data_IF_890791680818
#
_entry.id   IF_890791680818
#
_cell.length_a   1.000
_cell.length_b   1.000
_cell.length_c   1.000
_cell.angle_alpha   90.00
_cell.angle_beta   90.00
_cell.angle_gamma   90.00
#
_symmetry.space_group_name_H-M   'P 1'
#
loop_
_entity.id
_entity.type
_entity.pdbx_description
1 polymer ?
#
# COMPACT_ATOMS: atom_id res chain seq x y z
N UNK A 1 -39.02 19.54 22.00
CA UNK A 1 -38.71 19.92 21.43
C UNK A 1 -38.95 18.77 20.16
N UNK A 2 -39.52 18.68 18.99
CA UNK A 2 -39.36 17.98 18.05
C UNK A 2 -38.60 17.50 16.97
N UNK A 3 -37.69 16.37 16.94
CA UNK A 3 -36.72 16.02 16.24
C UNK A 3 -37.26 16.49 14.97
N UNK A 4 -36.59 17.52 13.98
CA UNK A 4 -36.81 18.05 12.85
C UNK A 4 -36.14 16.99 12.02
N UNK A 5 -37.17 16.01 11.37
CA UNK A 5 -36.84 15.01 10.30
C UNK A 5 -35.78 15.73 8.91
N UNK A 6 -34.52 16.03 9.06
CA UNK A 6 -34.45 16.52 7.69
C UNK A 6 -34.10 15.64 6.80
N UNK A 7 -34.75 15.69 5.84
CA UNK A 7 -34.65 14.57 4.58
C UNK A 7 -32.89 14.93 3.99
N UNK A 8 -32.62 13.57 3.95
CA UNK A 8 -31.14 13.66 3.06
C UNK A 8 -31.35 14.83 1.70
N UNK A 9 -30.85 15.95 1.36
CA UNK A 9 -30.60 16.21 0.05
C UNK A 9 -30.78 15.43 -0.99
N UNK A 10 -31.50 15.74 -2.22
CA UNK A 10 -31.68 14.88 -3.31
C UNK A 10 -30.25 14.47 -3.84
N UNK A 11 -29.57 15.15 -4.21
CA UNK A 11 -27.42 14.95 -4.86
C UNK A 11 -27.27 13.54 -3.68
N UNK A 12 -27.01 13.46 -2.08
CA UNK A 12 -27.10 12.73 -1.79
C UNK A 12 -28.02 11.51 -1.51
N UNK A 13 -29.10 11.27 -1.77
CA UNK A 13 -29.55 10.24 -2.14
C UNK A 13 -29.42 9.56 -3.61
N UNK A 14 -29.17 10.33 -4.47
CA UNK A 14 -28.83 9.61 -5.68
C UNK A 14 -27.68 9.19 -5.63
N UNK A 15 -26.63 10.24 -4.90
CA UNK A 15 -25.06 9.25 -4.43
C UNK A 15 -24.98 7.93 -3.76
N UNK A 16 -25.85 8.00 -2.79
CA UNK A 16 -26.25 6.48 -2.39
C UNK A 16 -26.57 5.57 -3.16
N UNK A 17 -27.71 5.81 -4.28
CA UNK A 17 -27.93 4.98 -5.34
C UNK A 17 -26.86 4.76 -6.18
N UNK A 18 -26.23 5.54 -6.64
CA UNK A 18 -24.79 5.42 -7.95
C UNK A 18 -24.24 4.48 -7.19
N UNK A 19 -23.46 5.16 -5.73
CA UNK A 19 -22.62 4.10 -5.17
C UNK A 19 -22.80 2.86 -5.10
N UNK A 20 -24.30 2.44 -4.97
CA UNK A 20 -24.06 1.17 -4.88
C UNK A 20 -24.06 0.34 -6.30
N UNK A 21 -24.57 1.08 -7.75
CA UNK A 21 -23.95 0.58 -8.70
C UNK A 21 -22.79 0.49 -9.03
N UNK A 22 -22.08 1.13 -8.32
CA UNK A 22 -20.31 0.62 -8.05
C UNK A 22 -19.96 -0.61 -8.22
N UNK A 23 -19.03 -2.03 -8.93
CA UNK A 23 -19.03 -2.44 -7.94
C UNK A 23 -19.70 -3.77 -8.69
N UNK A 24 -21.54 -3.63 -8.46
CA UNK A 24 -22.42 -4.32 -9.26
C UNK A 24 -22.84 -3.92 -10.36
N UNK A 25 -22.54 -3.23 -11.09
CA UNK A 25 -23.03 -3.11 -12.84
C UNK A 25 -21.72 -2.07 -13.40
N UNK A 26 -20.81 -1.55 -12.68
CA UNK A 26 -19.88 -1.20 -13.56
C UNK A 26 -19.06 -1.18 -12.63
N UNK A 27 -17.77 -2.24 -13.17
CA UNK A 27 -16.58 -2.25 -12.79
C UNK A 27 -15.40 -1.96 -12.91
N UNK A 28 -14.30 -1.79 -12.31
CA UNK A 28 -13.05 -1.09 -12.32
C UNK A 28 -12.66 -0.70 -14.31
N UNK A 29 -12.24 0.94 -14.12
CA UNK A 29 -12.19 0.89 -15.58
C UNK A 29 -13.26 0.86 -16.57
N UNK A 30 -14.72 0.62 -16.05
CA UNK A 30 -15.32 0.63 -17.00
C UNK A 30 -16.15 2.29 -17.25
N UNK A 31 -16.49 2.93 -18.25
CA UNK A 31 -17.70 4.00 -18.27
C UNK A 31 -18.63 3.73 -17.30
N UNK A 32 -18.95 5.03 -16.32
CA UNK A 32 -19.88 5.16 -15.34
C UNK A 32 -20.87 6.05 -16.36
N UNK A 33 -22.26 5.85 -16.11
CA UNK A 33 -22.79 6.69 -17.04
C UNK A 33 -22.74 7.89 -16.72
N UNK A 34 -23.31 8.51 -17.73
CA UNK A 34 -23.39 10.00 -17.88
C UNK A 34 -24.01 10.73 -17.46
N UNK A 35 -23.77 11.95 -17.13
CA UNK A 35 -24.66 12.91 -16.21
C UNK A 35 -26.07 12.88 -16.89
N UNK A 36 -26.36 12.66 -18.07
CA UNK A 36 -27.70 12.64 -19.52
C UNK A 36 -28.06 11.36 -18.41
N UNK A 37 -27.50 10.07 -18.97
CA UNK A 37 -28.46 9.06 -18.21
C UNK A 37 -28.86 9.32 -17.01
N UNK A 38 -27.86 9.37 -16.18
CA UNK A 38 -28.50 9.32 -14.37
C UNK A 38 -29.87 10.34 -14.67
N UNK A 39 -29.62 11.48 -15.36
CA UNK A 39 -30.95 12.43 -15.18
C UNK A 39 -32.40 11.56 -15.94
N UNK A 40 -31.88 10.64 -17.20
CA UNK A 40 -32.81 9.97 -17.38
C UNK A 40 -33.81 8.66 -16.14
N UNK A 41 -32.51 8.22 -15.90
CA UNK A 41 -32.54 7.11 -15.23
C UNK A 41 -33.30 7.32 -13.95
N UNK A 42 -33.26 8.26 -12.98
CA UNK A 42 -33.53 8.96 -11.80
C UNK A 42 -34.47 9.83 -11.73
N UNK A 43 -34.76 10.49 -13.06
CA UNK A 43 -36.06 11.70 -13.36
C UNK A 43 -35.42 13.40 -12.09
N UNK A 44 -33.86 13.20 -11.95
CA UNK A 44 -33.43 14.24 -11.43
C UNK A 44 -33.02 15.74 -12.30
N UNK A 45 -32.59 16.74 -11.81
CA UNK A 45 -32.05 17.59 -12.56
C UNK A 45 -30.84 17.34 -13.11
N UNK A 46 -30.06 18.29 -14.07
CA UNK A 46 -28.63 17.82 -13.85
C UNK A 46 -27.61 18.54 -12.88
N UNK A 47 -28.02 19.51 -12.18
CA UNK A 47 -26.86 19.78 -11.55
C UNK A 47 -27.32 19.03 -10.35
N UNK A 48 -28.47 18.40 -10.11
CA UNK A 48 -28.35 16.85 -9.28
C UNK A 48 -27.41 15.74 -9.50
N UNK A 49 -27.39 15.71 -10.71
CA UNK A 49 -26.89 14.87 -11.69
C UNK A 49 -25.11 14.98 -11.19
N UNK A 50 -25.05 16.30 -11.64
CA UNK A 50 -23.34 16.70 -11.92
C UNK A 50 -23.27 16.38 -10.28
N UNK A 51 -23.68 16.79 -8.96
CA UNK A 51 -23.44 17.19 -7.90
C UNK A 51 -23.15 15.80 -7.29
N UNK A 52 -24.20 15.13 -7.68
CA UNK A 52 -23.94 13.25 -7.63
C UNK A 52 -22.22 12.91 -7.94
N UNK A 53 -22.22 13.19 -9.28
CA UNK A 53 -21.24 12.60 -10.11
C UNK A 53 -19.90 13.08 -9.04
N UNK A 54 -20.14 14.25 -9.03
CA UNK A 54 -18.56 15.10 -8.17
C UNK A 54 -18.73 14.49 -6.91
N UNK A 55 -19.49 14.20 -6.13
CA UNK A 55 -19.17 13.77 -5.00
C UNK A 55 -18.29 12.51 -4.75
N UNK A 56 -18.86 11.91 -5.89
CA UNK A 56 -18.43 10.23 -6.17
C UNK A 56 -16.76 10.32 -6.69
N UNK A 57 -16.61 11.21 -7.70
CA UNK A 57 -15.22 11.38 -7.98
C UNK A 57 -14.44 12.10 -6.66
N UNK A 58 -15.02 13.23 -6.28
CA UNK A 58 -14.10 13.96 -5.13
C UNK A 58 -14.28 12.54 -3.74
N UNK A 59 -14.72 11.32 -3.71
CA UNK A 59 -14.54 10.49 -2.50
C UNK A 59 -13.92 9.17 -3.48
N UNK A 60 -13.08 9.14 -4.32
CA UNK A 60 -12.19 8.71 -5.31
C UNK A 60 -12.79 7.48 -5.56
N UNK A 61 -14.40 7.48 -5.87
CA UNK A 61 -14.54 6.09 -6.20
C UNK A 61 -14.72 6.08 -7.90
N UNK A 62 -15.13 6.97 -8.31
CA UNK A 62 -14.75 7.45 -9.82
C UNK A 62 -13.83 8.40 -10.44
N UNK A 63 -13.49 8.47 -11.38
CA UNK A 63 -12.41 9.33 -12.12
C UNK A 63 -13.23 9.63 -13.09
N UNK A 64 -12.59 11.20 -13.26
CA UNK A 64 -13.37 12.25 -14.21
C UNK A 64 -12.29 12.61 -15.32
N UNK A 65 -12.50 12.10 -16.54
CA UNK A 65 -11.50 12.20 -17.78
C UNK A 65 -11.91 13.11 -19.32
N UNK A 66 -11.38 14.36 -19.16
CA UNK A 66 -11.73 15.26 -19.61
C UNK A 66 -12.32 14.94 -21.13
N UNK A 67 -13.08 15.00 -22.00
CA UNK A 67 -13.57 14.73 -23.12
C UNK A 67 -13.51 13.45 -23.31
N UNK A 68 -13.68 12.26 -22.50
CA UNK A 68 -14.36 10.89 -22.95
C UNK A 68 -15.24 10.70 -21.23
N UNK A 69 -14.83 11.07 -20.88
CA UNK A 69 -16.49 10.69 -19.64
C UNK A 69 -15.45 10.63 -18.18
N UNK A 70 -16.67 9.49 -17.08
CA UNK A 70 -16.11 9.14 -16.33
C UNK A 70 -16.36 7.88 -16.18
N UNK A 71 -15.44 7.33 -15.20
CA UNK A 71 -14.89 6.22 -14.93
C UNK A 71 -14.81 5.82 -13.52
N UNK A 72 -15.46 4.01 -13.66
CA UNK A 72 -14.97 3.78 -12.05
C UNK A 72 -13.54 3.40 -11.64
N UNK A 73 -13.10 3.80 -10.66
CA UNK A 73 -12.32 4.35 -10.15
C UNK A 73 -11.65 2.54 -9.18
N UNK A 74 -10.51 1.89 -9.04
CA UNK A 74 -10.61 0.63 -8.54
C UNK A 74 -9.78 1.69 -7.12
N UNK A 75 -10.47 1.31 -6.00
CA UNK A 75 -10.34 1.84 -4.90
C UNK A 75 -8.89 1.09 -4.72
N UNK A 76 -8.35 2.18 -3.70
CA UNK A 76 -6.92 1.69 -3.71
C UNK A 76 -6.59 1.10 -2.45
N UNK A 77 -5.60 -0.06 -2.46
CA UNK A 77 -5.06 -0.73 -1.55
C UNK A 77 -4.45 -0.14 -0.10
N UNK A 78 -4.66 -0.03 1.20
CA UNK A 78 -4.69 0.60 1.93
C UNK A 78 -3.74 0.12 2.16
N UNK A 79 -2.68 0.43 2.73
CA UNK A 79 -1.51 -0.26 3.34
C UNK A 79 -0.98 0.99 4.93
N UNK A 80 -1.08 0.09 5.87
CA UNK A 80 -1.03 0.71 7.04
C UNK A 80 0.23 0.63 7.46
N UNK A 81 1.39 1.61 8.00
CA UNK A 81 2.80 1.84 7.67
C UNK A 81 2.79 0.53 9.16
N UNK A 82 1.93 0.69 10.28
CA UNK A 82 1.88 -0.02 11.82
C UNK A 82 1.68 -1.74 11.43
N UNK A 83 1.24 -1.93 10.47
CA UNK A 83 1.21 -3.36 10.05
C UNK A 83 1.71 -4.15 9.42
N UNK A 84 2.82 -4.93 9.70
CA UNK A 84 3.48 -6.15 8.79
C UNK A 84 2.80 -6.96 8.08
N UNK A 85 1.24 -6.73 7.19
CA UNK A 85 0.14 -7.55 7.21
C UNK A 85 0.99 -8.23 5.08
N UNK A 86 0.95 -9.22 5.51
CA UNK A 86 1.27 -9.51 4.03
C UNK A 86 0.20 -9.27 2.86
N UNK A 87 0.46 -8.67 1.74
CA UNK A 87 -0.25 -8.60 0.35
C UNK A 87 -1.26 -8.87 0.49
N UNK A 88 -0.94 -10.53 0.40
CA UNK A 88 -1.92 -11.89 0.06
C UNK A 88 -3.04 -11.51 0.93
N UNK A 89 -3.11 -11.58 2.42
CA UNK A 89 -3.69 -11.09 3.19
C UNK A 89 -4.74 -10.31 3.22
N UNK A 90 -3.81 -9.02 3.15
CA UNK A 90 -4.89 -7.74 2.50
C UNK A 90 -5.34 -7.82 1.41
N UNK A 91 -5.07 -8.22 0.52
CA UNK A 91 -5.60 -8.77 -0.66
C UNK A 91 -6.46 -9.14 -0.54
N UNK A 92 -6.78 -10.42 -0.03
CA UNK A 92 -8.26 -11.42 0.11
C UNK A 92 -9.15 -10.51 1.36
N UNK A 93 -8.36 -10.12 2.51
CA UNK A 93 -9.43 -9.64 3.07
C UNK A 93 -10.63 -8.45 2.64
N UNK A 94 -9.65 -7.26 1.30
CA UNK A 94 -10.27 -6.88 0.69
C UNK A 94 -11.41 -7.02 -0.50
N UNK A 95 -11.37 -8.48 -0.66
CA UNK A 95 -12.07 -8.99 -1.46
C UNK A 95 -11.62 -9.31 -2.75
N UNK A 96 -10.30 -9.03 -2.84
CA UNK A 96 -9.69 -9.15 -4.00
C UNK A 96 -8.87 -10.26 -4.29
N UNK A 97 -8.42 -10.89 -5.18
CA UNK A 97 -8.10 -12.20 -5.72
C UNK A 97 -6.13 -11.70 -6.29
N UNK A 98 -5.24 -12.12 -5.16
CA UNK A 98 -4.14 -11.65 -5.22
C UNK A 98 -3.20 -12.91 -6.15
N UNK A 99 -2.19 -12.36 -6.67
CA UNK A 99 -1.27 -13.46 -7.70
C UNK A 99 0.13 -13.01 -7.97
N UNK A 100 1.07 -13.29 -7.63
CA UNK A 100 2.48 -13.59 -8.18
C UNK A 100 2.94 -13.97 -9.40
N UNK A 101 3.90 -13.27 -10.47
CA UNK A 101 5.11 -13.34 -11.15
C UNK A 101 6.13 -13.53 -10.68
N UNK A 102 6.95 -14.31 -10.84
CA UNK A 102 8.12 -14.41 -9.70
C UNK A 102 8.95 -14.44 -11.32
N UNK A 103 9.48 -13.38 -11.34
CA UNK A 103 10.81 -13.01 -12.68
C UNK A 103 11.67 -13.76 -12.17
N UNK A 104 12.58 -13.51 -11.27
CA UNK A 104 14.22 -13.96 -10.71
C UNK A 104 14.05 -15.10 -9.33
N UNK A 105 14.39 -15.86 -8.74
CA UNK A 105 14.26 -16.85 -7.94
C UNK A 105 15.65 -17.78 -7.94
N UNK A 106 16.83 -17.44 -7.23
CA UNK A 106 18.14 -18.15 -7.18
C UNK A 106 18.90 -17.72 -5.96
N UNK A 107 20.15 -18.28 -5.84
CA UNK A 107 21.00 -17.52 -4.48
C UNK A 107 21.81 -17.36 -5.31
N UNK A 108 22.77 -16.38 -4.93
CA UNK A 108 23.66 -15.45 -4.97
C UNK A 108 24.69 -15.26 -3.62
N UNK A 109 25.93 -14.58 -3.89
CA UNK A 109 26.57 -14.93 -3.03
C UNK A 109 26.65 -12.60 -2.49
N UNK A 110 26.59 -12.55 -1.14
CA UNK A 110 26.59 -11.14 -0.88
C UNK A 110 27.64 -10.00 -1.37
N UNK A 111 28.87 -10.90 -1.95
CA UNK A 111 29.72 -9.90 -2.34
C UNK A 111 28.85 -9.44 -4.47
N UNK A 112 27.94 -9.87 -4.76
CA UNK A 112 27.19 -9.21 -6.02
C UNK A 112 26.33 -8.38 -5.83
N UNK A 113 25.91 -8.62 -4.86
CA UNK A 113 24.63 -7.56 -4.45
C UNK A 113 25.30 -5.90 -4.05
N UNK A 114 25.29 -4.60 -4.04
CA UNK A 114 25.57 -4.20 -3.84
C UNK A 114 26.56 -3.66 -2.02
N UNK A 115 27.34 -2.83 -2.06
CA UNK A 115 27.92 -3.00 -0.84
C UNK A 115 26.84 -2.45 0.36
N UNK A 116 26.74 -1.32 0.35
CA UNK A 116 25.20 -1.09 0.94
C UNK A 116 24.44 -2.06 1.67
N UNK A 117 24.14 -2.79 1.09
CA UNK A 117 22.87 -4.28 0.78
C UNK A 117 23.44 -4.83 1.99
N UNK A 118 24.48 -5.27 1.66
CA UNK A 118 25.19 -6.35 2.00
C UNK A 118 25.66 -5.68 3.76
N UNK A 119 25.97 -4.43 4.26
CA UNK A 119 26.36 -3.70 5.45
C UNK A 119 24.95 -3.78 5.69
N UNK A 120 23.98 -3.20 5.42
CA UNK A 120 22.14 -3.26 5.95
C UNK A 120 21.72 -4.74 6.51
N UNK A 121 22.30 -5.66 5.80
CA UNK A 121 22.02 -7.31 6.37
C UNK A 121 23.19 -8.09 6.97
N UNK A 122 23.85 -7.29 7.48
CA UNK A 122 25.04 -7.70 8.42
C UNK A 122 25.80 -9.14 8.05
N UNK A 123 25.91 -9.19 6.46
CA UNK A 123 26.44 -10.36 5.67
C UNK A 123 27.56 -10.44 5.70
N UNK A 124 28.60 -11.61 5.72
CA UNK A 124 30.17 -11.38 4.72
C UNK A 124 29.69 -11.69 3.42
N UNK A 125 31.13 -11.29 2.34
CA UNK A 125 30.41 -11.46 1.11
C UNK A 125 30.70 -12.94 0.74
N UNK A 126 31.18 -13.72 1.43
CA UNK A 126 30.86 -15.19 1.23
C UNK A 126 29.40 -15.91 1.63
N UNK A 127 28.66 -15.04 2.48
CA UNK A 127 27.02 -15.41 2.81
C UNK A 127 26.30 -15.80 1.46
N UNK A 128 25.30 -16.57 1.79
CA UNK A 128 24.37 -17.07 0.54
C UNK A 128 22.77 -16.05 0.38
N UNK A 129 22.69 -14.92 -0.54
CA UNK A 129 21.03 -14.41 -0.12
C UNK A 129 20.71 -15.31 -1.26
N UNK A 130 19.20 -15.00 -0.69
CA UNK A 130 18.07 -15.91 -2.11
C UNK A 130 17.62 -13.93 -2.67
N UNK A 131 17.86 -14.19 -3.95
CA UNK A 131 17.14 -13.00 -4.97
C UNK A 131 15.97 -13.08 -5.16
N UNK A 132 15.13 -12.24 -5.25
CA UNK A 132 13.98 -13.02 -5.78
C UNK A 132 12.86 -11.16 -6.72
N UNK A 133 12.60 -11.19 -7.61
CA UNK A 133 12.32 -10.44 -8.26
C UNK A 133 10.42 -10.59 -8.44
N UNK A 134 9.77 -10.33 -8.59
CA UNK A 134 8.25 -10.31 -8.44
C UNK A 134 7.39 -9.21 -8.63
N UNK A 135 6.69 -9.89 -9.64
CA UNK A 135 5.40 -8.69 -9.84
C UNK A 135 4.07 -8.43 -9.35
N UNK A 136 3.71 -8.39 -8.08
CA UNK A 136 2.39 -8.55 -7.43
C UNK A 136 1.48 -7.93 -8.34
N UNK A 137 -0.09 -9.16 -7.99
CA UNK A 137 -1.23 -8.28 -9.45
C UNK A 137 -2.25 -8.40 -8.24
N UNK A 138 -3.22 -7.96 -8.05
CA UNK A 138 -4.56 -8.17 -7.87
C UNK A 138 -5.53 -7.95 -8.75
N UNK A 139 -6.65 -8.91 -8.90
CA UNK A 139 -7.36 -9.18 -10.26
C UNK A 139 -6.73 -9.17 -11.39
N UNK A 140 -5.45 -9.78 -11.44
CA UNK A 140 -4.79 -9.67 -12.89
C UNK A 140 -4.58 -8.39 -13.57
N UNK A 141 -4.69 -7.13 -12.29
CA UNK A 141 -3.92 -6.07 -12.47
C UNK A 141 -2.73 -6.17 -11.76
N UNK A 142 -1.35 -5.74 -11.90
CA UNK A 142 0.15 -5.90 -11.46
C UNK A 142 -0.02 -4.16 -10.62
N UNK A 143 0.01 -4.58 -9.76
CA UNK A 143 0.23 -3.01 -8.22
C UNK A 143 1.42 -3.02 -7.91
N UNK A 144 2.19 -4.28 -7.60
CA UNK A 144 3.45 -3.95 -6.70
C UNK A 144 4.53 -4.66 -7.85
N UNK A 145 5.82 -4.20 -7.92
CA UNK A 145 6.83 -4.72 -8.14
C UNK A 145 8.11 -4.53 -7.01
N UNK A 146 8.70 -5.84 -6.74
CA UNK A 146 9.35 -5.85 -5.84
C UNK A 146 10.45 -6.57 -5.87
N UNK A 147 11.70 -6.09 -5.52
CA UNK A 147 13.28 -7.00 -5.74
C UNK A 147 13.72 -7.09 -4.55
N UNK A 148 13.62 -8.29 -4.01
CA UNK A 148 14.52 -8.80 -2.45
C UNK A 148 15.85 -9.39 -2.15
N UNK A 149 16.50 -9.10 -1.55
CA UNK A 149 17.36 -9.82 -1.03
C UNK A 149 17.06 -10.95 0.50
N UNK A 150 17.31 -11.90 0.66
CA UNK A 150 16.35 -12.73 1.95
C UNK A 150 18.05 -13.52 2.19
N UNK A 151 18.57 -13.66 3.69
CA UNK A 151 19.50 -13.69 3.86
C UNK A 151 19.35 -15.84 4.02
N UNK A 152 19.77 -16.21 3.53
CA UNK A 152 19.55 -17.58 2.98
C UNK A 152 19.92 -18.57 4.24
N UNK A 153 20.64 -18.54 5.33
CA UNK A 153 20.81 -19.42 6.51
C UNK A 153 19.79 -19.14 7.20
N UNK A 154 19.05 -18.56 6.90
CA UNK A 154 17.61 -18.12 7.96
C UNK A 154 16.37 -19.16 7.18
N UNK A 155 16.03 -18.91 5.68
CA UNK A 155 15.66 -19.82 5.41
C UNK A 155 16.36 -20.62 4.05
N UNK A 156 17.04 -21.83 4.86
CA UNK A 156 18.29 -22.37 3.81
C UNK A 156 17.12 -22.76 2.26
N UNK A 157 15.87 -23.70 2.96
CA UNK A 157 15.18 -24.40 2.19
C UNK A 157 14.07 -23.57 1.42
N UNK A 158 13.90 -21.90 1.50
CA UNK A 158 12.85 -21.40 0.65
C UNK A 158 12.74 -22.26 -1.18
N UNK A 159 11.42 -22.60 -1.23
CA UNK A 159 11.14 -23.00 -2.52
C UNK A 159 10.70 -21.87 -3.53
N UNK A 160 10.84 -22.30 -4.92
CA UNK A 160 10.04 -21.42 -6.06
C UNK A 160 8.29 -21.07 -5.45
N UNK A 161 7.45 -21.92 -5.20
CA UNK A 161 5.98 -22.08 -4.72
C UNK A 161 6.19 -21.21 -3.53
N UNK A 162 6.87 -21.12 -2.48
CA UNK A 162 6.88 -20.18 -1.49
C UNK A 162 7.29 -18.82 -2.13
N UNK A 163 7.78 -18.61 -2.81
CA UNK A 163 8.54 -16.95 -3.38
C UNK A 163 7.09 -17.16 -4.20
N UNK A 164 6.45 -17.98 -5.00
CA UNK A 164 4.86 -17.29 -5.64
C UNK A 164 3.99 -16.91 -4.74
N UNK A 165 4.39 -17.58 -3.47
CA UNK A 165 3.15 -16.82 -2.40
C UNK A 165 3.51 -16.07 -1.42
N UNK A 166 2.80 -16.25 -0.20
CA UNK A 166 3.11 -15.37 0.80
C UNK A 166 4.85 -15.18 1.33
N UNK A 167 5.31 -14.80 1.15
CA UNK A 167 6.93 -15.11 2.12
C UNK A 167 7.04 -14.97 3.54
N UNK A 168 6.02 -14.06 4.05
CA UNK A 168 5.68 -13.99 5.35
C UNK A 168 4.82 -15.09 6.14
N UNK A 169 4.42 -15.74 5.45
CA UNK A 169 3.77 -17.23 5.50
C UNK A 169 5.00 -18.25 5.61
N UNK A 170 5.21 -18.21 4.67
CA UNK A 170 6.44 -18.77 4.88
C UNK A 170 7.65 -18.90 5.52
N UNK A 171 7.96 -17.76 5.39
CA UNK A 171 8.91 -17.50 6.90
C UNK A 171 8.39 -17.85 8.42
N UNK A 172 7.34 -17.76 8.61
CA UNK A 172 6.47 -17.97 9.94
C UNK A 172 6.12 -19.21 10.14
N UNK A 173 5.31 -19.49 9.14
CA UNK A 173 4.72 -21.18 9.60
C UNK A 173 5.57 -22.43 8.98
N UNK A 174 6.82 -21.96 7.87
CA UNK A 174 7.71 -23.06 7.22
C UNK A 174 9.05 -23.04 8.12
N UNK A 175 9.51 -21.69 8.10
CA UNK A 175 10.82 -21.78 8.39
C UNK A 175 10.36 -21.39 10.00
N UNK A 176 9.71 -21.02 10.52
CA UNK A 176 9.46 -20.58 12.37
C UNK A 176 10.32 -19.46 12.81
N UNK A 177 10.26 -18.36 11.98
CA UNK A 177 11.10 -17.27 12.25
C UNK A 177 9.82 -16.15 12.78
N UNK A 178 10.46 -15.47 13.57
CA UNK A 178 9.89 -14.35 14.20
C UNK A 178 10.21 -12.96 13.56
N UNK A 179 8.94 -12.63 13.23
CA UNK A 179 9.80 -11.00 12.58
C UNK A 179 9.19 -9.98 13.77
N UNK A 180 9.63 -9.33 13.67
CA UNK A 180 9.87 -8.35 14.94
C UNK A 180 9.11 -7.28 13.84
N UNK A 181 9.62 -6.93 13.24
CA UNK A 181 9.31 -5.64 11.99
C UNK A 181 10.38 -5.47 10.79
N UNK A 182 10.39 -3.92 10.15
CA UNK A 182 10.90 -3.38 9.68
C UNK A 182 11.23 -2.26 9.32
N UNK A 183 11.97 -1.60 9.09
CA UNK A 183 12.68 -0.59 8.93
C UNK A 183 12.38 -0.02 7.53
N UNK A 184 11.45 1.01 7.15
CA UNK A 184 11.22 1.54 6.20
C UNK A 184 11.37 3.01 5.41
N UNK A 185 11.44 3.26 4.53
CA UNK A 185 11.96 4.26 4.35
C UNK A 185 10.60 4.30 2.61
N UNK A 186 10.20 5.48 2.55
CA UNK A 186 8.78 5.61 1.51
C UNK A 186 9.21 7.49 0.66
N UNK A 187 9.68 7.12 -0.37
CA UNK A 187 9.75 7.92 -1.56
C UNK A 187 8.65 8.09 -2.32
N UNK A 188 8.38 8.92 -2.50
CA UNK A 188 7.60 9.12 -4.23
C UNK A 188 9.17 9.40 -5.45
N UNK A 189 8.53 8.09 -6.58
CA UNK A 189 9.61 8.20 -7.38
C UNK A 189 8.48 8.25 -8.95
N UNK A 190 9.09 8.59 -9.77
CA UNK A 190 8.81 8.12 -11.38
C UNK A 190 8.79 6.81 -11.39
N UNK A 191 7.94 5.78 -12.29
CA UNK A 191 8.68 4.29 -12.97
C UNK A 191 9.53 4.58 -14.45
N UNK A 192 10.61 3.85 -14.09
CA UNK A 192 11.62 3.70 -15.21
C UNK A 192 10.97 3.26 -16.45
N UNK A 193 10.83 3.42 -17.75
CA UNK A 193 10.36 2.15 -19.00
C UNK A 193 10.23 0.74 -18.32
N UNK A 194 11.64 -0.10 -17.80
CA UNK A 194 11.64 -1.30 -17.55
C UNK A 194 10.39 -1.35 -16.11
N UNK A 195 10.07 -0.38 -15.03
CA UNK A 195 9.41 -0.83 -14.60
C UNK A 195 8.27 -0.59 -14.43
N UNK A 196 7.73 0.08 -15.31
CA UNK A 196 6.49 0.23 -16.20
C UNK A 196 5.86 -0.63 -16.90
N UNK A 197 7.00 -1.11 -17.72
CA UNK A 197 6.36 -2.18 -18.72
C UNK A 197 6.10 -3.46 -17.50
N UNK A 198 7.04 -4.10 -16.27
CA UNK A 198 6.32 -4.75 -15.44
C UNK A 198 4.86 -4.57 -14.32
N UNK A 199 5.15 -3.25 -14.55
CA UNK A 199 3.78 -2.76 -13.80
C UNK A 199 2.62 -2.25 -14.84
N UNK A 200 2.82 -2.94 -16.28
CA UNK A 200 1.81 -2.33 -17.17
C UNK A 200 1.35 -1.20 -16.98
N UNK A 201 2.26 -0.02 -16.50
CA UNK A 201 1.71 1.59 -16.41
C UNK A 201 2.23 2.40 -17.39
N UNK A 202 1.95 3.52 -17.58
CA UNK A 202 2.36 4.36 -18.49
C UNK A 202 3.94 4.88 -18.49
N UNK A 203 5.11 5.04 -18.69
CA UNK A 203 6.31 5.62 -18.55
C UNK A 203 6.42 6.56 -17.82
N UNK A 204 6.80 7.41 -16.89
CA UNK A 204 6.95 7.99 -15.68
C UNK A 204 5.63 8.36 -14.93
N UNK A 205 5.22 7.03 -14.43
CA UNK A 205 3.73 7.50 -13.80
C UNK A 205 4.70 7.14 -12.53
N UNK A 206 3.58 8.16 -11.71
CA UNK A 206 3.90 8.08 -10.23
C UNK A 206 4.09 6.80 -9.91
N UNK A 207 4.84 6.52 -8.64
CA UNK A 207 5.25 5.17 -7.81
C UNK A 207 5.59 5.71 -5.74
N UNK A 208 5.06 4.83 -5.08
CA UNK A 208 5.40 5.06 -3.75
C UNK A 208 6.89 3.70 -4.18
N UNK A 209 8.11 4.03 -3.39
CA UNK A 209 9.11 3.55 -3.68
C UNK A 209 9.45 3.51 -1.74
N UNK A 210 8.83 2.20 -1.70
CA UNK A 210 9.60 1.54 -0.34
C UNK A 210 10.88 1.10 -0.46
N UNK A 211 11.80 0.91 0.61
CA UNK A 211 13.27 0.84 0.89
C UNK A 211 12.90 0.20 2.22
N UNK A 212 13.18 -0.97 2.75
CA UNK A 212 13.15 -1.47 3.85
C UNK A 212 14.16 -3.07 4.45
N UNK A 213 14.70 -2.61 6.09
CA UNK A 213 14.79 -4.14 6.22
C UNK A 213 14.82 -4.64 7.45
N UNK A 214 13.81 -6.06 7.33
CA UNK A 214 13.15 -6.33 8.11
C UNK A 214 13.99 -7.53 8.70
N UNK A 215 13.32 -7.40 9.88
CA UNK A 215 13.86 -7.95 11.52
C UNK A 215 13.47 -8.90 11.93
N UNK A 216 14.47 -10.00 12.51
CA UNK A 216 13.54 -10.63 13.31
C UNK A 216 13.57 -10.43 14.63
N UNK A 217 12.96 -11.80 15.57
CA UNK A 217 12.85 -11.08 17.12
C UNK A 217 14.33 -10.60 17.69
N UNK A 218 15.48 -11.55 17.37
CA UNK A 218 16.53 -11.11 17.91
C UNK A 218 17.24 -9.68 17.23
N UNK A 219 16.41 -9.07 16.38
CA UNK A 219 16.97 -7.99 15.92
C UNK A 219 17.51 -8.16 15.05
N UNK A 220 18.18 -9.09 14.56
CA UNK A 220 18.94 -10.04 12.92
C UNK A 220 17.82 -9.48 12.11
N UNK A 221 18.67 -8.73 10.75
CA UNK A 221 18.28 -8.70 9.55
C UNK A 221 17.92 -9.62 8.62
N UNK A 222 17.01 -10.49 8.21
CA UNK A 222 16.16 -11.15 7.38
C UNK A 222 16.02 -11.09 6.21
N UNK A 223 15.87 -9.77 5.94
CA UNK A 223 15.50 -8.99 4.42
C UNK A 223 15.83 -7.71 4.27
N UNK A 224 16.45 -7.70 2.94
CA UNK A 224 16.27 -6.20 2.38
C UNK A 224 15.13 -6.17 1.16
N UNK A 225 14.36 -5.16 1.16
CA UNK A 225 13.90 -4.84 -0.28
C UNK A 225 13.96 -3.09 -0.71
N UNK A 226 13.64 -3.59 -1.83
CA UNK A 226 13.32 -2.35 -2.55
C UNK A 226 11.71 -2.37 -3.34
N UNK A 227 10.62 -1.92 -3.08
CA UNK A 227 9.23 -2.51 -3.68
C UNK A 227 8.79 -0.69 -4.40
N UNK A 228 8.12 -0.78 -5.17
CA UNK A 228 7.66 -0.09 -6.40
C UNK A 228 5.92 -0.11 -6.09
N UNK A 229 5.26 0.47 -5.19
CA UNK A 229 3.56 0.61 -5.22
C UNK A 229 3.45 1.81 -6.75
N UNK A 230 2.40 1.17 -7.21
CA UNK A 230 1.51 2.28 -8.11
C UNK A 230 0.70 3.04 -7.39
N UNK A 231 1.08 4.31 -7.79
CA UNK A 231 1.13 5.59 -6.70
C UNK A 231 -1.25 5.83 -7.50
N UNK A 232 -1.61 5.05 -8.32
CA UNK A 232 -3.13 5.30 -8.54
C UNK A 232 -3.55 3.75 -8.48
N UNK A 233 -3.02 2.75 -7.29
CA UNK A 233 -3.36 1.59 -6.96
C UNK A 233 -3.48 1.33 -5.18
N UNK A 234 -2.25 1.95 -5.02
CA UNK A 234 -2.11 2.18 -3.99
C UNK A 234 -1.97 3.43 -2.75
N UNK A 235 -2.38 3.34 -1.91
CA UNK A 235 -2.22 4.30 -0.62
C UNK A 235 -1.84 3.89 0.99
N UNK A 236 -0.79 4.55 1.70
CA UNK A 236 -0.15 4.51 2.52
C UNK A 236 -1.22 5.41 3.51
N UNK A 237 -1.66 4.58 4.58
CA UNK A 237 -2.29 5.09 5.55
C UNK A 237 -1.59 4.99 6.78
N UNK A 238 -1.72 5.88 7.61
CA UNK A 238 -0.47 5.77 9.15
C UNK A 238 -1.76 6.53 10.26
N UNK A 239 -2.34 6.31 10.88
CA UNK A 239 -2.52 6.71 12.22
C UNK A 239 -2.20 7.11 13.04
N UNK A 240 -2.10 8.27 13.55
CA UNK A 240 -0.86 9.48 14.34
C UNK A 240 -1.39 9.63 15.66
N UNK A 241 -1.01 8.98 16.69
CA UNK A 241 -2.17 9.30 18.05
C UNK A 241 -2.19 10.79 18.52
N UNK A 242 -2.79 10.58 19.89
CA UNK A 242 -3.04 12.38 20.67
C UNK A 242 -1.57 12.71 20.58
N UNK A 243 -0.98 14.08 20.68
CA UNK A 243 -0.12 14.34 20.80
C UNK A 243 -0.15 14.52 21.90
N UNK A 244 0.98 13.62 22.72
CA UNK A 244 0.87 14.05 23.96
C UNK A 244 1.47 15.02 24.02
N UNK A 245 0.90 16.39 25.13
CA UNK A 245 1.41 17.50 25.25
C UNK A 245 2.35 17.21 26.53
N UNK A 246 3.75 17.65 26.03
CA UNK A 246 4.89 17.47 26.72
C UNK A 246 4.45 18.10 28.36
N UNK A 247 4.41 16.83 29.00
CA UNK A 247 3.85 17.85 31.24
C UNK A 247 4.84 19.01 30.84
N UNK A 248 4.28 19.92 31.12
CA UNK A 248 5.28 21.00 31.44
C UNK A 248 5.93 20.90 32.77
N UNK A 249 7.90 20.95 32.40
CA UNK A 249 8.29 20.55 33.41
C UNK A 249 8.67 21.57 34.27
N UNK A 250 7.40 21.45 34.74
CA UNK A 250 7.47 21.86 36.40
C UNK A 250 7.75 21.15 36.90
N UNK A 251 9.06 21.32 37.92
CA UNK A 251 9.21 20.57 39.04
C UNK A 251 11.02 20.58 39.56
N UNK A 252 11.93 20.82 37.87
CA UNK A 252 12.70 20.33 38.25
C UNK A 252 14.20 21.69 38.28
N UNK A 253 13.87 22.73 38.41
CA UNK A 253 14.68 23.65 38.01
C UNK A 253 14.83 24.69 39.34
N UNK A 254 13.71 24.22 40.11
CA UNK A 254 13.57 24.52 41.40
C UNK A 254 14.59 24.45 42.29
N UNK A 255 15.01 23.03 42.81
CA UNK A 255 15.73 22.65 43.68
C UNK A 255 17.45 22.66 43.20
N UNK A 256 17.27 23.21 42.21
CA UNK A 256 18.83 23.15 41.80
C UNK A 256 19.61 24.90 42.04
N UNK A 257 18.76 25.85 42.08
CA UNK A 257 18.92 27.38 43.11
C UNK A 257 18.91 27.42 43.83
N UNK A 258 18.77 26.55 44.63
CA UNK A 258 19.02 27.08 46.61
C UNK A 258 20.24 25.87 46.64
N UNK A 259 20.99 25.49 46.04
CA UNK A 259 22.21 25.17 46.15
C UNK A 259 23.55 25.86 46.15
N UNK A 260 22.78 27.19 45.68
CA UNK A 260 24.11 27.64 45.48
C UNK A 260 24.21 29.24 46.34
N UNK A 261 23.45 29.41 47.01
CA UNK A 261 23.28 29.96 47.94
C UNK A 261 23.59 29.38 49.50
N UNK A 262 24.71 29.01 49.65
CA UNK A 262 25.51 29.01 51.19
C UNK A 262 26.97 28.75 51.03
#
# INVERSE_FOLDING_TARGET
MDPTIVRDPMYQQINKRLRLLVGREYTFGQQFPTEREIVQRFAVSRATANKALASLVSEGLLEFRKGIGTFVRQPAISYDLRSLVSFTEKARTAGKTPSTLLLTFGKLKAREVEPQIAEKLLVKESDLLWELDRVRAVNGIPVILEHRFVVASHCPKLTRSQAEGSLYQAWTESHRLIIAGADETVRAVLLTPEEAEHLKAPVGSPALEVVAVGLLETEIPLWWERTLYRADMYEFHSRLGPVQSAKPLRGQFVEQMQLVKK
#
